data_IF_169358938313
#
_entry.id   IF_169358938313
#
_cell.length_a   1.000
_cell.length_b   1.000
_cell.length_c   1.000
_cell.angle_alpha   90.00
_cell.angle_beta   90.00
_cell.angle_gamma   90.00
#
_symmetry.space_group_name_H-M   'P 1'
#
loop_
_entity.id
_entity.type
_entity.pdbx_description
1 polymer ?
#
# COMPACT_ATOMS: atom_id res chain seq x y z
N UNK A 1 -40.46 58.86 42.03
CA UNK A 1 -41.55 57.80 41.73
C UNK A 1 -41.40 57.23 40.98
N UNK A 2 -41.40 55.93 40.73
CA UNK A 2 -40.81 54.73 39.49
C UNK A 2 -39.85 54.15 39.89
N UNK A 3 -39.10 53.45 40.93
CA UNK A 3 -39.56 51.89 41.18
C UNK A 3 -38.02 51.33 40.48
N UNK A 4 -37.61 50.46 41.36
CA UNK A 4 -36.80 49.26 40.90
C UNK A 4 -37.46 48.21 40.27
N UNK A 5 -37.13 47.53 39.47
CA UNK A 5 -37.34 46.44 38.78
C UNK A 5 -36.50 45.38 39.02
N UNK A 6 -36.48 44.54 40.15
CA UNK A 6 -35.34 43.46 40.05
C UNK A 6 -36.04 42.27 39.02
N UNK A 7 -35.10 41.63 38.28
CA UNK A 7 -35.75 40.34 37.00
C UNK A 7 -34.27 39.29 37.76
N UNK A 8 -35.63 38.45 38.10
CA UNK A 8 -34.46 37.52 38.41
C UNK A 8 -33.84 36.39 37.53
N UNK A 9 -32.87 36.01 37.88
CA UNK A 9 -31.76 34.85 37.49
C UNK A 9 -32.39 33.83 36.36
N UNK A 10 -32.16 33.47 35.11
CA UNK A 10 -32.78 32.09 35.03
C UNK A 10 -30.80 31.77 34.78
N UNK A 11 -31.01 30.16 35.88
CA UNK A 11 -29.86 29.46 35.88
C UNK A 11 -29.78 28.84 34.44
N UNK A 12 -29.54 28.80 33.70
CA UNK A 12 -29.84 27.42 32.64
C UNK A 12 -28.78 26.73 33.22
N UNK A 13 -28.74 25.65 33.22
CA UNK A 13 -28.63 24.37 33.48
C UNK A 13 -27.29 23.75 32.48
N UNK A 14 -26.30 23.24 33.51
CA UNK A 14 -25.17 22.79 32.54
C UNK A 14 -25.76 21.07 32.49
N UNK A 15 -26.10 21.14 31.16
CA UNK A 15 -26.56 19.84 30.77
C UNK A 15 -25.38 19.43 29.65
N UNK A 16 -24.10 18.92 30.63
CA UNK A 16 -23.01 18.37 29.64
C UNK A 16 -23.38 17.80 28.16
N UNK A 17 -23.06 18.32 27.56
CA UNK A 17 -23.36 17.81 26.43
C UNK A 17 -21.95 17.12 26.08
N UNK A 18 -21.60 15.91 26.37
CA UNK A 18 -20.51 15.28 26.69
C UNK A 18 -20.30 14.50 25.12
N UNK A 19 -20.15 15.38 24.43
CA UNK A 19 -19.67 15.57 22.90
C UNK A 19 -18.85 14.00 23.42
N UNK A 20 -18.76 12.78 22.76
CA UNK A 20 -18.61 11.64 22.27
C UNK A 20 -17.08 11.94 21.65
N UNK A 21 -16.08 12.36 22.17
CA UNK A 21 -14.66 12.62 21.55
C UNK A 21 -13.96 11.37 21.37
N UNK A 22 -14.78 10.89 20.02
CA UNK A 22 -13.95 10.03 19.54
C UNK A 22 -12.43 10.66 19.00
N UNK A 23 -11.81 10.39 19.98
CA UNK A 23 -10.26 10.55 20.14
C UNK A 23 -10.42 9.56 18.90
N UNK A 24 -9.79 9.81 17.41
CA UNK A 24 -9.48 9.21 16.78
C UNK A 24 -8.14 8.46 16.71
N UNK A 25 -7.99 7.54 17.25
CA UNK A 25 -6.24 7.10 18.13
C UNK A 25 -5.98 7.26 16.53
N UNK A 26 -4.22 8.21 16.66
CA UNK A 26 -3.48 8.14 15.59
C UNK A 26 -3.09 6.53 15.18
N UNK A 27 -3.09 5.83 14.01
CA UNK A 27 -2.77 4.74 13.41
C UNK A 27 -1.71 4.55 13.84
N UNK A 28 -1.80 2.92 14.32
CA UNK A 28 -0.71 2.43 14.56
C UNK A 28 0.36 1.85 13.49
N UNK A 29 1.70 2.49 13.20
CA UNK A 29 2.32 3.12 12.13
C UNK A 29 3.87 2.47 12.25
N UNK A 30 4.17 1.70 11.44
CA UNK A 30 5.55 0.88 11.41
C UNK A 30 6.38 1.04 10.60
N UNK A 31 7.35 0.78 10.29
CA UNK A 31 8.70 1.17 8.96
C UNK A 31 9.33 -0.31 9.49
N UNK A 32 9.36 -1.19 7.77
CA UNK A 32 10.39 -2.03 7.94
C UNK A 32 11.35 -1.82 6.92
N UNK A 33 12.86 -1.88 7.17
CA UNK A 33 13.51 -1.16 6.38
C UNK A 33 14.46 -2.00 5.59
N UNK A 34 15.12 -1.97 4.49
CA UNK A 34 16.43 -2.82 3.83
C UNK A 34 17.18 -1.53 3.52
N UNK A 35 16.96 -0.41 3.78
CA UNK A 35 18.33 0.33 3.10
C UNK A 35 19.46 -0.13 3.50
N UNK A 36 20.05 -0.69 4.71
CA UNK A 36 21.33 -1.11 4.48
C UNK A 36 21.68 -2.36 4.05
N UNK A 37 20.64 -3.26 3.36
CA UNK A 37 20.46 -4.33 2.87
C UNK A 37 21.30 -4.42 1.59
N UNK A 38 21.95 -5.44 1.19
CA UNK A 38 22.89 -6.05 -0.15
C UNK A 38 21.86 -5.87 -0.99
N UNK A 39 22.55 -5.95 -2.47
CA UNK A 39 21.89 -6.36 -3.46
C UNK A 39 21.61 -7.82 -3.59
N UNK A 40 20.60 -8.63 -4.06
CA UNK A 40 20.23 -9.99 -4.31
C UNK A 40 19.81 -10.39 -5.88
N UNK A 41 19.60 -11.27 -6.04
CA UNK A 41 19.42 -11.94 -7.13
C UNK A 41 18.11 -13.02 -7.09
N UNK A 42 17.84 -13.66 -5.74
CA UNK A 42 16.82 -14.28 -5.56
C UNK A 42 16.33 -14.05 -4.40
N UNK A 43 14.94 -14.87 -3.76
CA UNK A 43 14.39 -14.97 -2.46
C UNK A 43 15.76 -15.34 -1.45
N UNK A 44 15.91 -14.45 -0.35
CA UNK A 44 16.86 -15.02 1.07
C UNK A 44 16.06 -16.27 1.68
N UNK A 45 16.97 -16.64 2.57
CA UNK A 45 16.35 -17.38 3.85
C UNK A 45 16.04 -16.68 4.99
N UNK A 46 17.18 -16.08 5.26
CA UNK A 46 16.92 -15.05 6.22
C UNK A 46 17.77 -13.74 6.43
N UNK A 47 16.75 -12.77 6.45
CA UNK A 47 16.62 -11.19 6.35
C UNK A 47 17.12 -10.43 7.41
N UNK A 48 17.81 -9.63 7.58
CA UNK A 48 18.13 -8.50 9.42
C UNK A 48 17.58 -7.59 8.56
N UNK A 49 16.24 -7.55 8.42
CA UNK A 49 15.62 -5.84 8.35
C UNK A 49 15.61 -4.91 9.28
N UNK A 50 15.56 -3.59 9.30
CA UNK A 50 15.43 -2.90 10.69
C UNK A 50 13.91 -2.94 10.86
N UNK A 51 13.47 -2.73 11.64
CA UNK A 51 11.76 -2.35 12.47
C UNK A 51 11.85 -1.53 12.80
N UNK A 52 10.98 -0.64 12.86
CA UNK A 52 10.46 0.40 13.69
C UNK A 52 9.15 0.79 13.98
N UNK A 53 8.02 0.98 15.38
CA UNK A 53 7.09 1.65 15.58
C UNK A 53 7.20 3.00 15.81
N UNK A 54 6.20 3.77 14.88
CA UNK A 54 6.30 5.27 15.55
C UNK A 54 5.67 4.96 16.51
N UNK A 55 5.96 6.02 17.53
CA UNK A 55 5.00 6.36 19.01
C UNK A 55 4.70 7.51 19.06
N UNK A 56 3.48 7.92 19.09
CA UNK A 56 2.59 9.22 18.50
C UNK A 56 2.74 10.37 19.47
N UNK A 57 2.92 9.87 20.78
CA UNK A 57 3.06 10.84 21.96
C UNK A 57 4.72 11.41 22.29
N UNK A 58 5.14 10.42 21.44
CA UNK A 58 6.71 11.20 21.59
C UNK A 58 7.26 11.95 20.52
N UNK A 59 6.38 11.56 19.31
CA UNK A 59 6.71 11.72 17.35
C UNK A 59 8.06 10.99 17.53
N UNK A 60 8.37 9.76 18.03
CA UNK A 60 9.53 9.00 17.80
C UNK A 60 9.35 7.79 17.19
N UNK A 61 10.47 7.03 16.29
CA UNK A 61 10.61 5.71 15.85
C UNK A 61 11.58 5.10 17.14
N UNK A 62 10.82 4.23 17.80
CA UNK A 62 11.42 3.34 18.64
C UNK A 62 11.42 1.60 17.88
N UNK A 63 13.11 1.50 17.98
CA UNK A 63 13.55 0.00 17.66
C UNK A 63 12.61 -0.99 18.11
N UNK A 64 12.29 -1.91 17.34
CA UNK A 64 10.86 -3.26 17.17
C UNK A 64 11.07 -4.45 16.53
N UNK A 65 11.01 -5.57 16.94
CA UNK A 65 11.11 -6.69 16.25
C UNK A 65 9.80 -6.93 14.96
N UNK A 66 10.10 -7.77 14.31
CA UNK A 66 9.93 -8.15 13.11
C UNK A 66 8.70 -9.14 13.68
N UNK A 67 8.73 -9.88 14.78
CA UNK A 67 7.54 -10.88 15.47
C UNK A 67 6.43 -9.89 15.90
N UNK A 68 6.61 -9.20 17.13
CA UNK A 68 6.13 -7.88 16.96
C UNK A 68 4.97 -6.93 15.65
N UNK A 69 5.67 -7.06 14.61
CA UNK A 69 5.02 -6.12 13.50
C UNK A 69 3.76 -7.59 13.16
N UNK A 70 4.62 -8.96 13.00
CA UNK A 70 3.81 -9.08 12.29
C UNK A 70 2.51 -9.89 12.79
N UNK A 71 3.08 -10.06 14.47
CA UNK A 71 1.92 -10.08 15.51
C UNK A 71 0.42 -9.47 15.54
N UNK A 72 0.13 -8.61 15.05
CA UNK A 72 -0.54 -7.62 14.63
C UNK A 72 -1.95 -8.37 14.08
N UNK A 73 -3.24 -8.16 14.72
CA UNK A 73 -4.51 -9.04 14.22
C UNK A 73 -5.17 -8.25 13.01
N UNK A 74 -5.00 -7.16 13.08
CA UNK A 74 -5.63 -6.52 11.83
C UNK A 74 -5.37 -6.74 10.43
N UNK A 75 -5.89 -5.89 9.56
CA UNK A 75 -4.91 -5.93 8.17
C UNK A 75 -4.08 -5.03 8.15
N UNK A 76 -3.10 -5.62 7.39
CA UNK A 76 -1.85 -4.96 7.31
C UNK A 76 -1.63 -4.42 5.74
N UNK A 77 -1.80 -3.00 5.82
CA UNK A 77 -1.76 -2.06 4.47
C UNK A 77 0.02 -1.82 4.60
N UNK A 78 0.63 -2.13 3.56
CA UNK A 78 1.95 -2.25 3.01
C UNK A 78 2.28 -0.98 2.15
N UNK A 79 2.64 0.51 2.28
CA UNK A 79 2.70 1.21 1.62
C UNK A 79 4.50 1.06 1.08
N UNK A 80 4.59 1.42 -0.04
CA UNK A 80 5.70 0.78 -1.18
C UNK A 80 5.64 2.48 -1.42
N UNK A 81 7.12 3.06 -1.19
CA UNK A 81 7.38 4.49 -1.73
C UNK A 81 7.81 4.69 -3.28
N UNK A 82 7.77 5.52 -3.95
CA UNK A 82 8.68 5.67 -5.14
C UNK A 82 10.32 5.99 -5.29
N UNK A 83 10.56 6.74 -6.23
CA UNK A 83 11.71 6.54 -6.56
C UNK A 83 11.97 8.20 -5.95
N UNK A 84 13.55 8.03 -5.05
CA UNK A 84 14.03 9.48 -4.98
C UNK A 84 13.77 10.45 -3.44
N UNK A 85 13.04 8.80 -2.71
CA UNK A 85 13.45 9.05 -0.68
C UNK A 85 14.56 8.71 0.11
N UNK A 86 15.19 9.90 0.73
CA UNK A 86 15.80 9.15 1.83
C UNK A 86 14.97 8.45 3.13
N UNK A 87 15.83 8.45 4.26
CA UNK A 87 14.89 7.85 5.22
C UNK A 87 13.89 8.37 5.83
N UNK A 88 13.99 10.14 6.12
CA UNK A 88 13.26 10.53 6.82
C UNK A 88 12.02 11.04 5.78
N UNK A 89 12.23 11.24 4.63
CA UNK A 89 11.46 11.90 3.57
C UNK A 89 10.18 10.32 3.28
N UNK A 90 10.66 9.42 3.45
CA UNK A 90 9.98 8.12 2.80
C UNK A 90 9.17 7.75 4.62
N UNK A 91 9.51 7.89 5.97
CA UNK A 91 8.49 8.04 6.73
C UNK A 91 7.65 9.24 6.65
N UNK A 92 8.04 10.33 6.51
CA UNK A 92 7.22 11.46 6.72
C UNK A 92 5.87 11.48 5.61
N UNK A 93 6.39 10.82 4.50
CA UNK A 93 5.20 10.46 3.29
C UNK A 93 4.26 9.71 3.79
N UNK A 94 4.91 8.37 4.54
CA UNK A 94 4.04 6.70 5.00
C UNK A 94 3.30 7.36 6.03
N UNK A 95 3.70 8.40 6.97
CA UNK A 95 2.97 9.19 8.61
C UNK A 95 1.62 9.71 7.46
N UNK A 96 1.75 10.61 6.58
CA UNK A 96 1.00 11.56 5.87
C UNK A 96 -0.35 10.87 5.58
N UNK A 97 -0.02 9.99 4.79
CA UNK A 97 -0.48 8.77 4.09
C UNK A 97 -1.56 8.08 4.83
N UNK A 98 -0.79 7.57 5.89
CA UNK A 98 -1.51 6.81 6.80
C UNK A 98 -3.05 7.44 7.70
N UNK A 99 -2.56 8.63 7.97
CA UNK A 99 -3.13 9.62 8.56
C UNK A 99 -4.59 10.30 8.06
N UNK A 100 -3.81 10.25 6.41
CA UNK A 100 -4.92 10.54 5.51
C UNK A 100 -6.36 9.50 5.16
N UNK A 101 -5.33 8.37 5.53
CA UNK A 101 -6.35 7.13 5.08
C UNK A 101 -7.28 6.72 5.73
N UNK A 102 -6.78 6.96 7.54
CA UNK A 102 -7.42 6.95 8.84
C UNK A 102 -8.62 8.43 8.79
N UNK A 103 -8.33 9.35 8.55
CA UNK A 103 -9.23 10.49 8.65
C UNK A 103 -10.63 10.31 7.45
N UNK A 104 -9.88 9.37 6.45
CA UNK A 104 -11.06 9.46 5.14
C UNK A 104 -11.19 8.11 5.50
N UNK A 105 -11.42 6.85 6.17
CA UNK A 105 -11.79 5.87 6.26
C UNK A 105 -13.18 6.17 7.31
N UNK A 106 -14.24 5.97 6.47
CA UNK A 106 -15.94 5.65 7.33
C UNK A 106 -16.00 5.16 8.19
N UNK A 107 -15.46 4.01 8.84
CA UNK A 107 -15.56 3.42 10.30
C UNK A 107 -13.90 3.07 10.82
N UNK A 108 -13.28 3.00 11.69
CA UNK A 108 -12.25 2.42 12.55
C UNK A 108 -12.27 0.64 12.32
N UNK A 109 -11.20 0.56 11.17
CA UNK A 109 -10.93 -0.56 11.03
C UNK A 109 -9.46 -0.34 11.83
N UNK A 110 -9.59 -1.85 12.91
CA UNK A 110 -8.03 -1.78 13.37
C UNK A 110 -6.70 -1.73 12.56
N UNK A 111 -6.62 -1.15 11.42
CA UNK A 111 -5.28 -1.82 10.65
C UNK A 111 -3.90 -1.29 10.94
N UNK A 112 -3.13 -1.86 10.56
CA UNK A 112 -1.41 -1.73 10.73
C UNK A 112 -1.17 -1.07 9.47
N UNK A 113 -0.44 -0.19 9.45
CA UNK A 113 0.19 0.40 8.70
C UNK A 113 1.90 0.61 8.39
N UNK A 114 2.25 0.03 7.48
CA UNK A 114 3.59 -0.64 7.29
C UNK A 114 4.22 0.29 6.32
N UNK A 115 5.39 1.48 6.69
CA UNK A 115 6.10 1.81 5.41
C UNK A 115 7.34 0.70 5.11
N UNK A 116 7.16 0.52 3.75
CA UNK A 116 7.94 -0.58 3.12
C UNK A 116 9.32 1.36 2.61
N UNK A 117 10.45 0.48 3.31
CA UNK A 117 11.86 2.08 3.06
C UNK A 117 12.54 1.43 2.59
N UNK A 118 12.69 1.15 1.41
CA UNK A 118 13.61 0.73 0.34
C UNK A 118 15.06 1.93 0.11
N UNK A 119 16.33 1.50 -0.50
CA UNK A 119 17.44 2.56 -0.71
C UNK A 119 17.37 3.39 -1.79
N UNK A 120 15.78 3.96 -1.86
CA UNK A 120 15.38 4.56 -3.48
C UNK A 120 15.93 6.45 -3.29
N UNK A 121 17.11 6.55 -2.36
CA UNK A 121 17.54 8.25 -2.18
C UNK A 121 18.24 8.64 -3.42
N UNK A 122 18.05 9.50 -4.41
CA UNK A 122 18.72 10.00 -5.46
C UNK A 122 20.40 9.89 -5.28
N UNK A 123 20.81 9.07 -6.38
CA UNK A 123 22.31 9.39 -6.27
C UNK A 123 22.56 9.57 -7.53
N UNK A 124 23.74 10.28 -7.88
CA UNK A 124 24.09 10.97 -9.16
C UNK A 124 23.28 11.26 -10.28
N UNK A 125 23.54 11.31 -11.41
CA UNK A 125 22.63 11.86 -12.80
C UNK A 125 21.07 10.99 -12.84
N UNK A 126 20.27 11.87 -12.97
CA UNK A 126 18.81 11.13 -13.28
C UNK A 126 18.58 9.87 -13.82
N UNK A 127 18.94 9.94 -15.07
CA UNK A 127 18.72 8.27 -15.32
C UNK A 127 19.58 7.56 -15.28
N UNK A 128 20.73 7.70 -14.85
CA UNK A 128 21.56 6.37 -14.18
C UNK A 128 21.16 6.10 -12.73
N UNK A 129 20.61 6.75 -12.12
CA UNK A 129 19.95 6.67 -11.05
C UNK A 129 18.48 6.47 -11.26
N UNK A 130 17.78 6.63 -11.69
CA UNK A 130 16.51 5.74 -12.41
C UNK A 130 17.18 4.33 -12.79
N UNK A 131 17.85 4.20 -13.64
CA UNK A 131 18.31 2.82 -13.74
C UNK A 131 18.37 2.36 -12.84
N UNK A 132 19.32 2.43 -12.02
CA UNK A 132 20.15 1.74 -11.19
C UNK A 132 18.98 1.11 -9.92
N UNK A 133 17.90 2.39 -9.96
CA UNK A 133 16.90 1.90 -8.70
C UNK A 133 15.73 1.09 -9.29
N UNK A 134 15.67 1.32 -10.63
CA UNK A 134 14.45 0.34 -11.56
C UNK A 134 15.08 -1.23 -11.59
N UNK A 135 16.38 -1.23 -11.28
CA UNK A 135 17.40 -2.69 -10.95
C UNK A 135 17.06 -3.13 -9.82
N UNK A 136 17.16 -1.86 -8.49
CA UNK A 136 17.25 -2.46 -7.41
C UNK A 136 15.58 -2.58 -6.92
N UNK A 137 15.08 -2.42 -7.84
CA UNK A 137 13.53 -2.74 -7.35
C UNK A 137 13.08 -4.33 -7.74
N UNK A 138 14.03 -4.93 -8.29
CA UNK A 138 13.81 -6.89 -8.19
C UNK A 138 14.34 -7.06 -6.86
N UNK A 139 15.83 -6.49 -6.56
CA UNK A 139 16.16 -7.15 -5.20
C UNK A 139 15.10 -6.71 -3.89
N UNK A 140 14.83 -5.44 -4.12
CA UNK A 140 13.72 -5.49 -3.15
C UNK A 140 12.14 -6.59 -3.14
N UNK A 141 11.63 -6.33 -4.29
CA UNK A 141 11.00 -7.96 -5.12
C UNK A 141 11.48 -8.96 -4.01
N UNK A 142 12.60 -9.37 -3.85
CA UNK A 142 13.10 -10.74 -3.07
C UNK A 142 13.22 -10.61 -1.52
N UNK A 143 13.51 -9.51 -0.86
CA UNK A 143 13.13 -9.29 0.15
C UNK A 143 11.55 -8.68 0.31
N UNK A 144 10.76 -7.84 -0.12
CA UNK A 144 9.47 -8.16 0.27
C UNK A 144 9.08 -9.61 -0.01
N UNK A 145 8.96 -10.59 -0.89
CA UNK A 145 8.84 -11.86 -1.04
C UNK A 145 8.81 -12.55 0.34
N UNK A 146 10.23 -12.65 0.95
CA UNK A 146 10.84 -13.02 1.81
C UNK A 146 9.67 -12.85 3.39
N UNK A 147 9.37 -10.94 3.35
CA UNK A 147 8.88 -10.73 4.31
C UNK A 147 7.19 -11.80 4.02
N UNK A 148 6.76 -11.43 3.25
CA UNK A 148 5.44 -12.14 2.37
C UNK A 148 5.26 -13.36 3.28
N UNK A 149 6.40 -14.54 3.00
CA UNK A 149 6.31 -15.75 3.56
C UNK A 149 5.56 -16.05 4.77
N UNK A 150 5.75 -14.74 5.84
CA UNK A 150 5.79 -14.64 7.25
C UNK A 150 4.34 -14.10 7.51
N UNK A 151 3.77 -13.79 6.92
CA UNK A 151 2.18 -13.04 7.02
C UNK A 151 1.26 -14.00 7.13
N UNK A 152 0.43 -14.07 7.92
CA UNK A 152 -0.44 -15.62 8.69
C UNK A 152 -1.42 -15.37 7.10
N UNK A 153 -2.06 -16.48 6.47
CA UNK A 153 -2.48 -16.89 5.39
C UNK A 153 -3.82 -16.19 5.59
N UNK A 154 -4.40 -15.79 6.33
CA UNK A 154 -5.83 -15.41 6.99
C UNK A 154 -5.54 -13.53 6.80
N UNK A 155 -4.73 -13.47 7.76
CA UNK A 155 -4.33 -11.57 7.67
C UNK A 155 -4.63 -10.97 5.99
N UNK A 156 -5.43 -10.05 6.30
CA UNK A 156 -5.72 -9.09 4.56
C UNK A 156 -4.64 -8.31 4.30
N UNK A 157 -4.40 -8.36 3.18
CA UNK A 157 -2.98 -7.29 3.06
C UNK A 157 -3.25 -6.51 1.74
N UNK A 158 -2.81 -5.42 2.09
CA UNK A 158 -3.36 -4.29 1.06
C UNK A 158 -1.99 -3.46 0.76
N UNK A 159 -1.40 -3.57 -0.17
CA UNK A 159 -0.49 -3.05 -1.00
C UNK A 159 -0.81 -1.76 -1.59
N UNK A 160 0.12 -0.41 -1.17
CA UNK A 160 -0.41 0.49 -1.42
C UNK A 160 0.80 1.12 -2.21
N UNK A 161 1.35 1.01 -3.88
CA UNK A 161 2.34 0.99 -4.70
C UNK A 161 2.75 2.07 -5.20
N UNK A 162 3.36 3.27 -4.61
CA UNK A 162 3.48 4.23 -5.78
C UNK A 162 4.33 4.16 -6.25
N UNK A 163 4.47 4.40 -8.01
CA UNK A 163 5.29 4.90 -8.76
C UNK A 163 6.45 2.86 -8.72
N UNK A 164 7.65 3.21 -8.48
CA UNK A 164 8.26 1.88 -8.35
C UNK A 164 8.01 0.90 -7.45
N UNK A 165 7.44 1.14 -6.12
CA UNK A 165 6.52 0.77 -5.53
C UNK A 165 5.70 -0.54 -5.75
N UNK A 166 5.00 -0.44 -6.84
CA UNK A 166 4.20 -0.93 -7.64
C UNK A 166 5.20 -2.13 -8.26
N UNK A 167 6.11 -1.86 -8.79
CA UNK A 167 7.27 -2.79 -8.87
C UNK A 167 7.68 -3.87 -8.36
N UNK A 168 7.87 -3.07 -7.55
CA UNK A 168 8.43 -3.93 -5.94
C UNK A 168 7.12 -4.76 -5.82
N UNK A 169 5.85 -4.41 -5.37
CA UNK A 169 4.83 -5.42 -4.77
C UNK A 169 5.02 -6.45 -5.67
N UNK A 170 5.03 -6.60 -7.34
CA UNK A 170 4.53 -7.49 -8.28
C UNK A 170 5.57 -8.17 -8.74
N UNK A 171 7.14 -8.01 -8.06
CA UNK A 171 8.19 -8.25 -8.42
C UNK A 171 8.14 -9.82 -7.02
N UNK A 172 7.71 -9.19 -5.79
CA UNK A 172 7.65 -9.96 -4.61
C UNK A 172 6.48 -11.31 -4.86
N UNK A 173 5.16 -10.32 -5.57
CA UNK A 173 4.07 -11.48 -5.89
C UNK A 173 4.47 -12.69 -6.49
N UNK A 174 5.41 -12.31 -7.76
CA UNK A 174 6.09 -13.37 -8.88
C UNK A 174 6.87 -14.23 -8.33
N UNK A 175 7.50 -14.01 -7.48
CA UNK A 175 8.23 -14.76 -6.56
C UNK A 175 7.83 -15.68 -5.42
N UNK A 176 6.93 -15.14 -4.74
CA UNK A 176 5.44 -15.77 -3.94
C UNK A 176 4.60 -17.25 -4.99
N UNK A 177 4.23 -16.35 -6.23
CA UNK A 177 3.34 -17.64 -6.73
C UNK A 177 4.37 -18.51 -7.88
N UNK A 178 5.45 -18.08 -8.30
CA UNK A 178 6.49 -18.80 -8.38
C UNK A 178 6.99 -20.27 -8.12
N UNK A 179 7.42 -19.92 -6.76
CA UNK A 179 7.88 -21.44 -5.65
C UNK A 179 6.64 -21.83 -5.50
N UNK A 180 5.20 -21.39 -5.34
CA UNK A 180 4.09 -22.11 -4.98
C UNK A 180 4.17 -23.04 -5.71
N UNK A 181 4.21 -22.57 -7.50
CA UNK A 181 3.89 -23.29 -8.57
C UNK A 181 5.08 -24.02 -9.13
N UNK A 182 6.22 -23.88 -8.12
CA UNK A 182 6.89 -24.96 -8.18
C UNK A 182 7.27 -26.47 -7.28
N UNK A 183 6.15 -26.03 -6.48
CA UNK A 183 5.87 -27.28 -4.93
C UNK A 183 6.93 -26.89 -4.17
N UNK A 184 7.41 -25.99 -3.95
CA UNK A 184 8.11 -25.63 -2.68
C UNK A 184 7.29 -25.10 -1.48
N UNK A 185 8.02 -25.86 0.01
CA UNK A 185 7.36 -25.56 1.09
C UNK A 185 7.48 -24.42 1.51
N UNK A 186 6.18 -23.59 0.71
CA UNK A 186 5.98 -22.15 1.44
C UNK A 186 4.69 -21.75 1.57
N UNK A 187 4.58 -20.66 2.30
CA UNK A 187 3.31 -20.03 3.04
C UNK A 187 2.62 -19.88 1.89
N UNK A 188 1.40 -20.38 1.33
CA UNK A 188 0.63 -20.25 0.24
C UNK A 188 0.07 -19.24 -0.06
N UNK A 189 0.36 -18.18 -1.07
CA UNK A 189 -0.27 -16.89 -1.13
C UNK A 189 -1.50 -16.96 -2.41
N UNK A 190 -1.54 -18.04 -3.28
CA UNK A 190 -2.50 -18.14 -4.40
C UNK A 190 -3.65 -18.88 -3.40
N UNK A 191 -5.02 -18.53 -3.69
CA UNK A 191 -6.50 -18.67 -2.80
C UNK A 191 -6.01 -18.50 -1.28
N UNK A 192 -5.33 -17.47 -0.99
CA UNK A 192 -5.43 -17.15 0.56
C UNK A 192 -6.76 -17.22 1.21
N UNK A 193 -7.27 -17.21 2.53
CA UNK A 193 -8.14 -16.85 2.95
C UNK A 193 -8.00 -15.08 3.33
N UNK A 194 -7.35 -14.58 3.65
CA UNK A 194 -7.13 -12.59 3.53
C UNK A 194 -7.56 -12.43 2.25
N UNK A 195 -7.74 -11.54 2.40
CA UNK A 195 -8.15 -10.69 1.06
C UNK A 195 -6.61 -10.03 0.43
N UNK A 196 -6.36 -9.90 -0.80
CA UNK A 196 -5.12 -9.52 -1.03
C UNK A 196 -5.81 -8.15 -2.19
N UNK A 197 -5.39 -6.68 -1.73
CA UNK A 197 -5.28 -5.62 -2.66
C UNK A 197 -4.30 -5.15 -3.14
N UNK A 198 -4.28 -4.84 -4.75
CA UNK A 198 -3.46 -3.87 -4.90
C UNK A 198 -3.91 -2.54 -5.35
N UNK A 199 -3.23 -1.30 -4.81
CA UNK A 199 -3.72 0.17 -4.61
C UNK A 199 -2.22 0.89 -5.72
N UNK A 200 -2.37 0.89 -6.79
CA UNK A 200 -1.50 1.30 -7.20
C UNK A 200 -1.81 3.02 -7.57
N UNK A 201 -0.53 3.99 -7.39
CA UNK A 201 -0.65 5.42 -8.01
C UNK A 201 0.58 5.67 -8.55
N UNK A 202 0.36 5.91 -9.78
CA UNK A 202 0.94 6.47 -11.21
C UNK A 202 2.04 5.14 -11.39
N UNK A 203 1.97 3.77 -11.13
CA UNK A 203 2.57 2.54 -11.17
C UNK A 203 4.14 2.99 -12.31
N UNK A 204 5.51 2.51 -12.26
CA UNK A 204 6.58 2.47 -12.68
C UNK A 204 6.31 1.29 -13.06
N UNK A 205 5.68 0.05 -13.97
CA UNK A 205 5.79 -0.98 -14.21
C UNK A 205 5.38 -0.17 -15.53
N UNK A 206 5.55 -2.02 -16.63
CA UNK A 206 5.37 -1.97 -17.76
C UNK A 206 3.70 -2.13 -17.87
N UNK A 207 3.16 -1.40 -18.88
CA UNK A 207 1.94 -1.39 -19.26
C UNK A 207 1.09 -2.54 -19.37
N UNK A 208 1.96 -3.52 -20.04
CA UNK A 208 1.52 -4.91 -20.33
C UNK A 208 1.90 -6.11 -19.38
N UNK A 209 2.09 -5.60 -18.10
CA UNK A 209 2.18 -6.03 -17.01
C UNK A 209 0.93 -7.34 -16.88
N UNK A 210 -0.08 -6.73 -16.48
CA UNK A 210 -1.07 -7.71 -16.57
C UNK A 210 -2.18 -9.02 -17.90
N UNK A 211 -1.14 -8.37 -18.73
CA UNK A 211 -1.75 -8.87 -20.36
C UNK A 211 -2.26 -10.40 -19.71
N UNK A 212 -2.86 -11.15 -20.99
CA UNK A 212 -2.62 -12.73 -21.36
C UNK A 212 -1.34 -13.23 -20.97
N UNK A 213 -0.06 -12.67 -21.89
CA UNK A 213 0.69 -13.11 -21.95
C UNK A 213 2.07 -12.33 -21.11
N UNK A 214 1.67 -11.48 -20.17
CA UNK A 214 2.38 -10.30 -19.28
C UNK A 214 3.42 -11.03 -18.63
N UNK A 215 4.17 -10.22 -17.71
CA UNK A 215 5.17 -11.13 -16.75
C UNK A 215 4.47 -11.51 -15.40
N UNK A 216 3.79 -10.71 -14.77
CA UNK A 216 2.80 -10.92 -14.03
C UNK A 216 1.20 -11.11 -14.05
N UNK A 217 0.96 -11.85 -15.49
CA UNK A 217 -0.43 -12.37 -15.51
C UNK A 217 -0.74 -13.35 -14.30
N UNK A 218 0.22 -14.78 -14.13
CA UNK A 218 -0.10 -15.41 -12.77
C UNK A 218 -0.06 -15.21 -11.63
N UNK A 219 0.69 -13.58 -10.98
CA UNK A 219 -0.01 -13.52 -9.96
C UNK A 219 -1.26 -12.89 -9.56
N UNK A 220 -1.73 -13.02 -10.60
CA UNK A 220 -3.68 -12.63 -10.66
C UNK A 220 -4.10 -13.73 -9.52
N UNK A 221 -3.59 -14.82 -9.10
CA UNK A 221 -3.94 -16.51 -8.74
C UNK A 221 -3.75 -15.77 -6.86
N UNK A 222 -2.95 -14.82 -6.55
CA UNK A 222 -3.51 -14.30 -5.01
C UNK A 222 -3.94 -12.85 -5.11
N UNK A 223 -4.80 -12.04 -5.85
CA UNK A 223 -5.17 -11.01 -5.94
C UNK A 223 -6.86 -10.94 -5.66
N UNK A 224 -7.18 -9.94 -5.06
CA UNK A 224 -8.74 -10.19 -5.19
C UNK A 224 -9.21 -8.66 -5.82
N UNK A 225 -8.60 -7.76 -5.37
CA UNK A 225 -8.58 -6.12 -6.36
C UNK A 225 -7.21 -5.66 -6.85
N UNK A 226 -7.90 -4.83 -7.78
CA UNK A 226 -6.80 -4.39 -8.02
C UNK A 226 -7.28 -2.52 -8.36
N UNK A 227 -6.70 -1.99 -7.78
CA UNK A 227 -6.79 -0.06 -8.14
C UNK A 227 -6.05 0.51 -8.73
N UNK A 228 -6.31 1.21 -10.20
CA UNK A 228 -5.37 2.23 -10.56
C UNK A 228 -5.45 3.47 -10.71
N UNK A 229 -4.73 4.28 -9.78
CA UNK A 229 -4.61 5.83 -10.40
C UNK A 229 -3.43 5.83 -11.00
N UNK A 230 -3.64 6.14 -12.58
CA UNK A 230 -2.86 6.60 -13.31
C UNK A 230 -2.55 8.26 -13.52
N UNK A 231 -1.69 8.45 -14.21
CA UNK A 231 -1.35 10.07 -14.52
C UNK A 231 -0.82 10.23 -16.11
N UNK A 232 -1.67 10.08 -17.22
CA UNK A 232 -1.72 10.38 -18.58
C UNK A 232 -0.64 11.64 -18.89
N UNK A 233 -0.38 12.58 -17.72
CA UNK A 233 0.21 13.64 -18.45
C UNK A 233 1.80 13.82 -17.69
N UNK A 234 2.01 12.41 -16.84
CA UNK A 234 3.06 12.45 -15.96
C UNK A 234 4.11 12.35 -16.78
N UNK A 235 5.10 13.95 -16.83
CA UNK A 235 6.09 13.40 -17.35
C UNK A 235 7.33 12.93 -16.93
N UNK A 236 7.52 12.62 -15.85
CA UNK A 236 8.68 11.11 -15.48
C UNK A 236 8.14 9.69 -15.68
N UNK A 237 7.23 9.09 -16.23
CA UNK A 237 6.54 7.94 -16.59
C UNK A 237 6.92 7.70 -17.99
N UNK A 238 6.38 8.92 -18.62
CA UNK A 238 6.33 9.44 -20.22
C UNK A 238 7.97 8.82 -20.55
N UNK A 239 9.37 8.76 -19.66
CA UNK A 239 10.59 8.32 -19.31
C UNK A 239 10.84 6.98 -19.80
N UNK A 240 9.71 6.47 -19.03
CA UNK A 240 9.85 5.23 -18.57
C UNK A 240 10.43 3.77 -19.34
N UNK A 241 10.23 4.11 -20.50
CA UNK A 241 11.41 3.22 -21.78
C UNK A 241 12.41 3.81 -21.65
N UNK A 242 13.02 5.01 -21.14
CA UNK A 242 14.81 4.93 -20.90
C UNK A 242 15.37 4.17 -19.65
N UNK A 243 14.53 3.46 -18.71
CA UNK A 243 14.70 2.80 -18.05
C UNK A 243 15.33 1.19 -17.95
N UNK A 244 14.48 0.59 -19.16
CA UNK A 244 14.99 -0.63 -19.76
C UNK A 244 15.29 -0.33 -21.24
N UNK A 245 16.01 -0.33 -21.36
CA UNK A 245 16.28 -0.40 -23.28
C UNK A 245 16.29 -1.90 -24.07
N UNK A 246 16.01 -2.62 -23.13
CA UNK A 246 15.47 -4.42 -23.69
C UNK A 246 14.13 -4.30 -23.97
N UNK A 247 13.59 -3.19 -23.56
CA UNK A 247 11.96 -3.17 -23.63
C UNK A 247 11.16 -2.10 -23.30
N UNK A 248 11.45 -1.63 -24.95
CA UNK A 248 10.47 -0.49 -24.90
C UNK A 248 9.07 0.09 -24.75
N UNK A 249 8.40 -0.20 -24.20
CA UNK A 249 7.08 -0.41 -23.22
C UNK A 249 6.89 0.84 -22.05
N UNK A 250 5.37 1.61 -22.22
CA UNK A 250 4.91 2.78 -21.25
C UNK A 250 5.28 1.73 -20.24
N UNK A 251 5.27 3.20 -19.07
CA UNK A 251 4.46 2.72 -18.06
C UNK A 251 3.06 2.49 -17.78
N UNK A 252 3.02 1.51 -16.93
CA UNK A 252 1.04 1.30 -16.60
C UNK A 252 0.43 2.56 -16.03
N UNK A 253 1.47 3.53 -14.91
CA UNK A 253 0.81 4.32 -14.38
C UNK A 253 0.53 5.83 -15.37
N UNK A 254 0.95 5.72 -16.68
CA UNK A 254 0.76 6.66 -17.91
C UNK A 254 -0.73 6.15 -18.72
N UNK A 255 -0.35 4.84 -19.15
CA UNK A 255 -0.91 4.52 -19.85
C UNK A 255 -2.42 3.80 -19.74
N UNK A 256 -2.17 2.93 -18.07
CA UNK A 256 -3.25 2.34 -17.85
C UNK A 256 -3.11 0.95 -18.66
N UNK A 257 -4.40 0.21 -18.29
CA UNK A 257 -4.81 -1.17 -18.61
C UNK A 257 -6.18 -1.16 -19.27
N UNK A 258 -6.48 -2.16 -19.58
CA UNK A 258 -7.92 -2.74 -19.92
C UNK A 258 -8.65 -3.57 -19.22
N UNK A 259 -9.93 -3.46 -18.59
CA UNK A 259 -10.59 -4.42 -17.65
C UNK A 259 -10.46 -5.52 -18.19
N UNK A 260 -10.24 -6.46 -19.29
CA UNK A 260 -10.54 -7.45 -20.03
C UNK A 260 -9.58 -8.27 -19.63
N UNK A 261 -7.87 -7.74 -19.19
CA UNK A 261 -6.79 -8.64 -18.58
C UNK A 261 -7.01 -8.87 -17.45
N UNK A 262 -8.49 -8.16 -16.32
CA UNK A 262 -8.46 -9.07 -15.21
C UNK A 262 -9.44 -9.97 -15.33
N UNK A 263 -9.11 -11.12 -14.57
CA UNK A 263 -10.45 -12.59 -13.56
C UNK A 263 -11.87 -11.26 -14.02
N UNK A 264 -12.90 -11.92 -13.99
CA UNK A 264 -14.31 -11.47 -14.03
C UNK A 264 -14.10 -11.41 -11.78
N UNK A 265 -13.60 -12.16 -10.84
CA UNK A 265 -13.79 -12.25 -9.55
C UNK A 265 -12.83 -11.01 -9.41
N UNK A 266 -11.80 -11.28 -10.15
CA UNK A 266 -11.24 -9.86 -9.38
C UNK A 266 -11.80 -8.04 -9.55
N UNK A 267 -11.94 -7.70 -8.65
CA UNK A 267 -12.67 -6.39 -8.96
C UNK A 267 -11.55 -5.70 -9.06
N UNK A 268 -11.49 -4.61 -10.23
CA UNK A 268 -10.40 -3.53 -10.63
C UNK A 268 -11.32 -2.60 -10.95
N UNK A 269 -10.88 -1.05 -10.49
CA UNK A 269 -10.88 0.01 -11.29
C UNK A 269 -9.45 1.05 -11.27
N UNK A 270 -10.23 1.69 -12.23
CA UNK A 270 -9.06 2.51 -12.91
C UNK A 270 -9.52 4.12 -13.14
N UNK A 271 -8.64 4.83 -12.53
CA UNK A 271 -8.85 6.45 -12.97
C UNK A 271 -7.55 7.03 -13.41
N UNK A 272 -8.02 8.25 -14.12
CA UNK A 272 -6.72 9.04 -14.63
C UNK A 272 -6.56 10.59 -14.49
N UNK A 273 -5.44 10.38 -13.41
CA UNK A 273 -5.69 11.63 -12.26
C UNK A 273 -5.23 12.97 -13.06
N UNK A 274 -4.97 12.93 -14.37
CA UNK A 274 -4.37 14.29 -14.98
C UNK A 274 -4.45 15.54 -14.92
N UNK A 275 -6.00 15.42 -15.06
CA UNK A 275 -6.84 16.71 -14.58
C UNK A 275 -6.47 17.23 -12.91
N UNK A 276 -6.08 16.27 -12.25
CA UNK A 276 -5.79 17.13 -10.68
C UNK A 276 -4.22 17.30 -10.60
N UNK A 277 -3.33 16.37 -11.42
CA UNK A 277 -1.78 16.40 -10.55
C UNK A 277 -1.01 17.14 -11.69
N UNK A 278 -1.65 17.32 -13.20
CA UNK A 278 -0.89 17.53 -14.64
C UNK A 278 0.39 16.90 -14.69
N UNK A 279 1.57 17.71 -14.56
CA UNK A 279 2.59 16.83 -15.26
C UNK A 279 3.54 16.22 -14.38
N UNK A 280 3.50 16.54 -13.42
CA UNK A 280 4.08 16.14 -11.61
C UNK A 280 3.75 14.76 -11.71
N UNK A 281 4.99 14.56 -11.01
CA UNK A 281 4.58 12.75 -10.56
C UNK A 281 5.07 12.66 -9.36
N UNK A 282 4.93 13.70 -8.45
CA UNK A 282 5.32 13.46 -6.91
C UNK A 282 4.10 13.37 -5.78
N UNK A 283 3.75 12.04 -5.45
CA UNK A 283 2.87 11.75 -4.80
C UNK A 283 2.31 12.48 -3.54
N UNK A 284 3.37 13.79 -2.86
CA UNK A 284 2.67 14.89 -2.27
C UNK A 284 1.33 15.42 -3.11
N UNK A 285 0.92 15.75 -3.99
CA UNK A 285 0.06 16.18 -5.03
C UNK A 285 -1.24 14.71 -4.87
N UNK A 286 -0.88 14.04 -5.03
CA UNK A 286 -2.46 12.68 -4.46
C UNK A 286 -2.67 13.10 -3.69
N UNK A 287 -1.54 13.17 -2.27
CA UNK A 287 -2.29 13.34 -1.21
C UNK A 287 -3.04 14.59 -0.46
N UNK A 288 -2.76 15.41 -1.14
CA UNK A 288 -3.48 17.15 -1.04
C UNK A 288 -4.97 17.06 -1.50
N UNK A 289 -4.71 15.97 -2.73
CA UNK A 289 -6.41 15.79 -3.24
C UNK A 289 -7.10 14.82 -2.83
N UNK A 290 -8.54 15.31 -1.87
CA UNK A 290 -9.42 15.11 -1.39
C UNK A 290 -10.28 14.05 -2.25
N UNK A 291 -10.41 14.35 -3.39
CA UNK A 291 -10.77 13.23 -4.55
C UNK A 291 -10.28 12.36 -4.80
N UNK A 292 -8.45 12.44 -4.68
CA UNK A 292 -7.69 11.33 -5.83
C UNK A 292 -7.58 10.31 -3.87
N UNK A 293 -7.40 11.12 -2.52
CA UNK A 293 -7.76 10.30 -1.62
C UNK A 293 -8.94 9.52 -0.97
N UNK A 294 -10.24 9.71 -1.35
CA UNK A 294 -11.45 9.67 -1.25
C UNK A 294 -10.98 8.23 -1.91
N UNK A 295 -11.01 8.09 -3.38
CA UNK A 295 -10.88 6.76 -4.27
C UNK A 295 -9.79 5.86 -3.16
N UNK A 296 -8.62 6.41 -3.43
CA UNK A 296 -7.31 5.08 -2.77
C UNK A 296 -7.63 5.13 -1.56
N UNK A 297 -8.48 5.92 -0.35
CA UNK A 297 -8.66 4.93 0.55
C UNK A 297 -9.63 4.32 0.43
N UNK A 298 -10.75 4.57 -0.28
CA UNK A 298 -12.26 3.57 -0.62
C UNK A 298 -12.00 1.91 -0.96
N UNK A 299 -10.76 2.70 -1.83
CA UNK A 299 -10.55 1.08 -2.56
C UNK A 299 -9.48 0.13 -1.47
N UNK A 300 -8.33 0.92 -0.79
CA UNK A 300 -7.81 0.21 -0.05
C UNK A 300 -8.66 -0.35 1.54
N UNK A 301 -9.31 0.55 2.07
CA UNK A 301 -10.22 0.31 3.37
C UNK A 301 -11.21 -0.30 3.23
N UNK A 302 -12.26 -0.59 2.12
CA UNK A 302 -13.56 -0.18 1.86
C UNK A 302 -13.87 -2.23 2.08
N UNK A 303 -14.71 -2.01 2.70
CA UNK A 303 -14.96 -3.84 3.02
C UNK A 303 -14.21 -4.81 3.66
N UNK A 304 -13.03 -4.34 4.15
CA UNK A 304 -12.21 -4.70 5.38
C UNK A 304 -12.58 -5.26 6.89
N UNK A 305 -13.62 -4.18 7.22
CA UNK A 305 -14.94 -4.81 8.06
C UNK A 305 -15.33 -5.94 8.65
N UNK A 306 -15.61 -6.22 7.43
CA UNK A 306 -16.51 -7.36 6.93
C UNK A 306 -15.96 -8.99 7.00
N UNK A 307 -14.53 -8.88 7.21
CA UNK A 307 -13.55 -9.77 6.94
C UNK A 307 -13.60 -10.36 7.98
N UNK A 308 -13.38 -9.64 9.66
CA UNK A 308 -13.63 -10.54 11.01
C UNK A 308 -14.26 -11.59 11.28
N UNK A 309 -14.91 -12.23 10.28
CA UNK A 309 -15.52 -13.68 10.70
C UNK A 309 -16.42 -14.42 9.94
N UNK A 310 -17.10 -13.74 8.85
CA UNK A 310 -18.10 -14.91 7.92
C UNK A 310 -17.54 -14.90 6.83
N UNK A 311 -16.43 -14.42 5.52
CA UNK A 311 -16.01 -14.42 4.76
C UNK A 311 -14.82 -15.49 4.94
N UNK A 312 -13.80 -15.83 5.80
CA UNK A 312 -13.34 -16.97 6.18
C UNK A 312 -13.76 -18.07 5.72
N UNK A 313 -14.94 -18.27 6.69
CA UNK A 313 -15.89 -19.64 6.53
C UNK A 313 -16.01 -20.04 5.31
N UNK A 314 -16.72 -19.18 4.38
CA UNK A 314 -17.13 -19.62 3.06
C UNK A 314 -16.03 -19.94 2.12
N UNK A 315 -15.04 -19.48 1.74
CA UNK A 315 -13.82 -20.01 1.15
C UNK A 315 -13.66 -20.80 1.97
N UNK A 316 -13.37 -20.91 2.62
CA UNK A 316 -12.86 -22.87 3.54
C UNK A 316 -13.75 -23.63 2.85
N UNK A 317 -14.81 -23.45 2.71
CA UNK A 317 -16.13 -24.49 2.47
C UNK A 317 -16.17 -24.61 0.90
N UNK A 318 -16.08 -23.63 0.08
CA UNK A 318 -16.02 -24.11 -1.34
C UNK A 318 -14.82 -25.11 -1.68
N UNK A 319 -13.44 -24.75 -0.92
CA UNK A 319 -12.17 -25.56 -1.02
C UNK A 319 -12.68 -26.95 -0.40
N UNK A 320 -13.57 -27.31 0.26
CA UNK A 320 -13.81 -28.72 0.42
C UNK A 320 -14.75 -29.51 0.00
N UNK A 321 -15.44 -28.86 -1.31
CA UNK A 321 -16.07 -29.46 -2.14
C UNK A 321 -15.44 -29.21 -3.42
N UNK A 322 -14.24 -29.27 -3.57
CA UNK A 322 -13.54 -29.37 -4.73
C UNK A 322 -12.54 -30.69 -4.74
N UNK A 323 -12.65 -30.99 -3.48
CA UNK A 323 -11.49 -32.93 -3.44
C UNK A 323 -12.44 -33.94 -3.72
#
# INVERSE_FOLDING_TARGET
MVVFGCVAGLAISDTACAAVSQTCADPEIWVFSTRHLPGICKVPTVVNPSVQRYEPTSCRWLSDDLGTLLGGKGPLIIFLHGNRYDPYSAKKQGIQLSRRCNALASQSVDTQFMIYSWPSQQDGCLLKDGRSKYRRCFTEGHYLAWLLGQISPERPVVFIGYSFGALITLEALEDRVAAENAGYPVSPWQHRPGDTRLIFVAPAVRCDAFSPCGKYRKTLACVDRVSLTINSRDDALRFFHLLDTRTKVDALGCTGMPRRWMPSEIRYSAIDARNIIGREHGLTLYLRSNTLMQRICGEAYGGLENLSHETVLKKNQEHQDVK
#
